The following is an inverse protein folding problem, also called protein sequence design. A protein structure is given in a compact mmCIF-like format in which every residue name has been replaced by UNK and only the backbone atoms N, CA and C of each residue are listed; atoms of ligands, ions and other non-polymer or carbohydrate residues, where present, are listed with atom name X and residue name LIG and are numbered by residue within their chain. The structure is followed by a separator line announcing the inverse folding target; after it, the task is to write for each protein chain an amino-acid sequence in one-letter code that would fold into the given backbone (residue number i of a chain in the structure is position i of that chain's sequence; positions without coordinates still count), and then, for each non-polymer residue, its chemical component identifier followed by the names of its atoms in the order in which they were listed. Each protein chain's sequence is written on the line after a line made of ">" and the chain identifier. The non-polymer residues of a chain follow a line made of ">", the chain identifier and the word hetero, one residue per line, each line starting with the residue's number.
data_IF_135711581563
#
_entry.id   IF_135711581563
#
_cell.length_a   1.000
_cell.length_b   1.000
_cell.length_c   1.000
_cell.angle_alpha   90.00
_cell.angle_beta   90.00
_cell.angle_gamma   90.00
#
_symmetry.space_group_name_H-M   'P 1'
#
loop_
_entity.id
_entity.type
_entity.pdbx_description
1 polymer ?
#
# COMPACT_ATOMS: atom_id res chain seq x y z
N UNK A 1 13.12 -28.46 -16.23
CA UNK A 1 12.04 -27.78 -15.79
C UNK A 1 12.72 -26.83 -14.68
N UNK A 2 13.96 -27.52 -13.89
CA UNK A 2 13.66 -26.92 -12.47
C UNK A 2 14.60 -25.56 -12.95
N UNK A 3 15.96 -25.32 -13.73
CA UNK A 3 16.41 -23.93 -13.91
C UNK A 3 15.25 -22.91 -14.75
N UNK A 4 14.07 -23.10 -15.42
CA UNK A 4 13.73 -22.13 -15.44
C UNK A 4 12.72 -21.80 -14.41
N UNK A 5 12.30 -22.48 -13.34
CA UNK A 5 12.07 -21.82 -12.56
C UNK A 5 13.01 -21.18 -11.32
N UNK A 6 14.50 -21.70 -11.23
CA UNK A 6 15.71 -21.23 -10.19
C UNK A 6 16.21 -19.37 -11.48
N UNK A 7 15.80 -19.44 -12.32
CA UNK A 7 15.85 -18.11 -13.01
C UNK A 7 14.62 -17.51 -12.83
N UNK A 8 13.64 -17.64 -12.48
CA UNK A 8 12.71 -16.88 -12.21
C UNK A 8 12.54 -16.41 -10.60
N UNK A 9 12.89 -17.42 -10.14
CA UNK A 9 12.94 -16.96 -8.62
C UNK A 9 14.34 -15.99 -8.28
N UNK A 10 15.77 -16.21 -9.27
CA UNK A 10 16.48 -15.16 -9.33
C UNK A 10 15.94 -14.02 -10.00
N UNK A 11 15.23 -13.80 -10.73
CA UNK A 11 14.53 -12.43 -11.23
C UNK A 11 13.98 -11.91 -10.41
N UNK A 12 12.61 -12.61 -9.57
CA UNK A 12 11.96 -12.02 -8.77
C UNK A 12 12.31 -11.23 -7.48
N UNK A 13 13.51 -12.14 -6.62
CA UNK A 13 14.46 -11.46 -6.13
C UNK A 13 15.59 -10.18 -5.97
N UNK A 14 16.13 -10.42 -7.30
CA UNK A 14 16.64 -9.22 -7.87
C UNK A 14 15.84 -8.05 -7.68
N UNK A 15 14.19 -7.90 -8.70
CA UNK A 15 13.29 -6.98 -8.78
C UNK A 15 13.18 -6.84 -7.21
N UNK A 16 12.58 -7.72 -6.34
CA UNK A 16 12.52 -6.74 -4.56
C UNK A 16 13.55 -6.24 -4.25
N UNK A 17 14.97 -6.92 -4.30
CA UNK A 17 16.37 -5.80 -3.69
C UNK A 17 16.39 -4.54 -3.80
N UNK A 18 15.83 -4.27 -5.70
CA UNK A 18 16.11 -2.87 -6.24
C UNK A 18 14.74 -2.24 -5.98
N UNK A 19 13.98 -2.73 -5.36
CA UNK A 19 12.63 -1.91 -4.85
C UNK A 19 13.21 -1.84 -3.18
N UNK A 20 14.07 -0.74 -2.99
CA UNK A 20 14.29 -0.48 -1.81
C UNK A 20 13.31 -0.20 -0.82
N UNK A 21 13.16 -0.98 0.25
CA UNK A 21 11.90 -0.89 1.16
C UNK A 21 11.68 0.41 1.73
N UNK A 22 10.68 0.99 0.94
CA UNK A 22 10.69 2.87 1.35
C UNK A 22 9.96 2.70 3.23
N UNK A 23 10.91 3.54 4.04
CA UNK A 23 10.69 3.88 5.46
C UNK A 23 9.25 3.99 5.39
N UNK A 24 8.31 2.91 5.85
CA UNK A 24 6.76 3.39 6.03
C UNK A 24 6.98 3.98 7.10
N UNK A 25 6.35 5.81 6.80
CA UNK A 25 6.21 6.73 7.90
C UNK A 25 4.41 6.24 8.74
N UNK A 26 5.04 5.58 9.43
CA UNK A 26 3.63 4.96 9.78
C UNK A 26 2.80 5.84 10.27
N UNK A 27 3.22 7.35 11.01
CA UNK A 27 2.63 8.14 11.21
C UNK A 27 1.69 9.28 10.13
N UNK A 28 2.17 8.93 9.05
CA UNK A 28 1.65 9.57 8.34
C UNK A 28 -0.11 8.82 7.84
N UNK A 29 0.52 7.14 7.84
CA UNK A 29 -0.52 6.60 7.38
C UNK A 29 -1.74 6.15 8.92
N UNK A 30 -1.45 6.42 9.42
CA UNK A 30 -2.31 6.50 10.76
C UNK A 30 -2.95 8.22 10.79
N UNK A 31 -2.47 9.15 10.18
CA UNK A 31 -3.11 10.46 10.17
C UNK A 31 -4.41 10.02 8.75
N UNK A 32 -4.18 9.45 7.74
CA UNK A 32 -4.95 9.10 7.02
C UNK A 32 -5.87 8.44 7.29
N UNK A 33 -5.32 6.95 8.07
CA UNK A 33 -6.51 6.34 8.40
C UNK A 33 -7.54 6.72 9.19
N UNK A 34 -7.15 7.71 10.11
CA UNK A 34 -7.64 7.84 11.25
C UNK A 34 -8.89 9.10 10.84
N UNK A 35 -8.19 9.94 9.72
CA UNK A 35 -9.56 10.51 8.96
C UNK A 35 -10.18 10.15 8.03
N UNK A 36 -10.19 9.42 7.35
CA UNK A 36 -10.61 8.61 6.78
C UNK A 36 -11.69 7.51 7.25
N UNK A 37 -10.77 6.97 8.63
CA UNK A 37 -12.35 5.85 8.89
C UNK A 37 -13.26 6.65 9.30
N UNK A 38 -12.57 8.12 10.26
CA UNK A 38 -14.17 9.42 10.52
C UNK A 38 -15.07 9.29 9.57
N UNK A 39 -14.68 9.60 8.38
CA UNK A 39 -15.05 10.70 7.56
C UNK A 39 -16.51 8.97 6.71
N UNK A 40 -15.76 8.26 6.49
CA UNK A 40 -16.26 7.11 6.29
C UNK A 40 -17.68 6.52 7.49
N UNK A 41 -17.05 6.52 8.14
CA UNK A 41 -18.34 6.21 9.62
C UNK A 41 -19.10 7.29 9.36
N UNK A 42 -18.88 8.26 9.35
CA UNK A 42 -20.28 9.67 9.09
C UNK A 42 -21.14 8.97 7.90
N UNK A 43 -20.52 9.16 6.71
CA UNK A 43 -21.11 8.32 5.43
C UNK A 43 -22.13 7.45 5.95
N UNK A 44 -22.32 7.04 6.98
CA UNK A 44 -22.99 6.03 7.45
C UNK A 44 -22.48 4.44 7.43
N UNK A 45 -21.52 4.27 7.00
CA UNK A 45 -20.55 2.88 6.37
C UNK A 45 -20.55 1.66 7.90
N UNK A 46 -20.41 0.80 7.65
CA UNK A 46 -19.57 -0.36 8.91
C UNK A 46 -18.51 -0.02 9.07
N UNK A 47 -18.28 -0.58 9.96
CA UNK A 47 -16.51 -0.78 10.62
C UNK A 47 -15.56 -1.40 9.49
N UNK A 48 -16.12 -2.81 9.19
CA UNK A 48 -15.49 -3.29 8.42
C UNK A 48 -14.97 -3.02 6.72
N UNK A 49 -16.20 -2.14 5.89
CA UNK A 49 -16.51 -1.27 5.09
C UNK A 49 -15.28 -0.19 5.25
N UNK A 50 -15.09 0.71 6.23
CA UNK A 50 -14.47 1.35 6.02
C UNK A 50 -12.68 1.17 6.63
N UNK A 51 -12.63 0.36 7.32
CA UNK A 51 -11.34 -0.22 7.52
C UNK A 51 -10.93 -1.12 6.19
N UNK A 52 -11.19 -1.63 5.12
CA UNK A 52 -10.52 -1.90 3.90
C UNK A 52 -10.60 -0.89 3.29
N UNK A 53 -11.63 -0.01 2.94
CA UNK A 53 -11.65 1.39 1.91
C UNK A 53 -10.28 2.56 2.64
N UNK A 54 -9.97 2.51 3.72
CA UNK A 54 -9.29 3.33 4.35
C UNK A 54 -7.82 2.75 3.93
N UNK A 55 -7.59 1.57 4.40
CA UNK A 55 -6.36 0.76 4.07
C UNK A 55 -6.05 0.63 2.91
N UNK A 56 -6.68 0.60 1.98
CA UNK A 56 -6.65 0.59 0.26
C UNK A 56 -6.06 2.50 0.54
N UNK A 57 -6.90 3.46 0.37
CA UNK A 57 -7.17 4.52 -0.10
C UNK A 57 -5.79 5.29 0.79
N UNK A 58 -5.31 4.70 1.81
CA UNK A 58 -3.92 5.31 2.15
C UNK A 58 -2.50 5.01 1.95
N UNK A 59 -2.82 3.51 1.75
CA UNK A 59 -1.82 2.60 1.33
C UNK A 59 -1.27 3.11 -0.54
N UNK A 60 -2.46 3.41 -0.99
CA UNK A 60 -2.37 3.98 -2.33
C UNK A 60 -1.70 5.10 -2.82
N UNK A 61 -2.07 6.39 -1.35
CA UNK A 61 -1.35 7.65 -1.46
C UNK A 61 0.11 7.43 -0.83
N UNK A 62 0.12 6.53 0.07
CA UNK A 62 1.47 6.21 0.28
C UNK A 62 2.59 5.55 -0.54
N UNK A 63 1.87 4.81 -1.91
CA UNK A 63 2.59 4.13 -2.66
C UNK A 63 2.70 5.15 -4.18
N UNK A 64 2.10 6.17 -4.42
CA UNK A 64 1.56 7.70 -5.26
C UNK A 64 2.83 8.32 -4.92
N UNK A 65 3.06 8.68 -3.42
CA UNK A 65 3.94 9.80 -3.24
C UNK A 65 5.27 8.59 -3.35
N UNK A 66 5.69 7.75 -2.63
CA UNK A 66 7.04 7.36 -2.81
C UNK A 66 7.09 6.77 -4.46
N UNK A 67 6.19 6.76 -5.39
CA UNK A 67 6.91 6.30 -6.92
C UNK A 67 6.52 7.69 -7.80
N UNK A 68 6.02 8.88 -7.24
CA UNK A 68 5.92 10.19 -7.73
C UNK A 68 4.87 9.98 -8.82
N UNK A 69 3.86 9.18 -8.70
CA UNK A 69 3.28 8.67 -9.53
C UNK A 69 2.01 9.20 -9.47
N UNK A 70 1.06 10.50 -9.84
CA UNK A 70 -0.93 10.76 -9.66
C UNK A 70 -1.36 9.93 -9.83
N UNK A 71 -1.90 9.08 -9.03
CA UNK A 71 -2.79 7.98 -8.81
C UNK A 71 -4.76 9.04 -9.36
N UNK A 72 -4.95 8.40 -10.37
CA UNK A 72 -6.32 9.35 -11.02
C UNK A 72 -7.57 9.40 -10.08
#
# INVERSE_FOLDING_TARGET
>A
MANKLAALLVLCLVLVAAVGVPKANADEFADCFNSCEKECKTEGNGHTTCEMKCDTDCSDKAFAAKLNIKIP
#
